data_IF_908754619538
#
_entry.id   IF_908754619538
#
_cell.length_a   1.000
_cell.length_b   1.000
_cell.length_c   1.000
_cell.angle_alpha   90.00
_cell.angle_beta   90.00
_cell.angle_gamma   90.00
#
_symmetry.space_group_name_H-M   'P 1'
#
loop_
_entity.id
_entity.type
_entity.pdbx_description
1 polymer ?
#
# COMPACT_ATOMS: atom_id res chain seq x y z
N UNK A 1 28.91 -65.93 26.09
CA UNK A 1 29.42 -65.37 25.00
C UNK A 1 28.90 -65.76 23.48
N UNK A 2 27.81 -64.88 23.63
CA UNK A 2 27.61 -63.59 22.86
C UNK A 2 28.28 -63.60 21.26
N UNK A 3 27.10 -63.53 20.30
CA UNK A 3 27.20 -63.09 18.82
C UNK A 3 28.21 -64.17 17.99
N UNK A 4 27.77 -64.24 16.69
CA UNK A 4 26.78 -63.28 15.50
C UNK A 4 26.14 -63.97 14.34
N UNK A 5 25.33 -63.06 13.63
CA UNK A 5 24.67 -63.20 12.43
C UNK A 5 24.05 -64.00 11.77
N UNK A 6 22.51 -63.78 11.31
CA UNK A 6 22.20 -63.93 10.43
C UNK A 6 20.66 -63.12 10.13
N UNK A 7 20.70 -62.10 9.20
CA UNK A 7 19.52 -61.98 8.11
C UNK A 7 19.50 -60.78 8.13
N UNK A 8 19.91 -60.20 7.03
CA UNK A 8 19.74 -59.74 5.38
C UNK A 8 18.18 -60.15 5.19
N UNK A 9 17.31 -58.77 4.55
CA UNK A 9 16.17 -58.43 4.45
C UNK A 9 14.97 -58.44 4.66
N UNK A 10 14.40 -57.31 4.81
CA UNK A 10 13.03 -57.00 4.57
C UNK A 10 13.27 -55.49 4.15
N UNK A 11 12.70 -55.29 2.48
CA UNK A 11 12.38 -53.77 2.12
C UNK A 11 11.30 -53.45 2.72
N UNK A 12 10.80 -52.91 2.98
CA UNK A 12 9.29 -52.07 2.63
C UNK A 12 9.38 -50.59 3.26
N UNK A 13 8.82 -49.75 1.91
CA UNK A 13 8.35 -48.62 1.96
C UNK A 13 8.72 -47.28 2.73
N UNK A 14 9.44 -46.73 2.65
CA UNK A 14 9.18 -44.92 2.14
C UNK A 14 8.48 -43.92 2.97
N UNK A 15 9.22 -43.04 3.71
CA UNK A 15 8.64 -41.82 3.62
C UNK A 15 9.80 -40.61 3.13
N UNK A 16 9.42 -40.51 2.05
CA UNK A 16 10.63 -39.32 1.37
C UNK A 16 10.63 -38.22 2.12
N UNK A 17 11.35 -38.01 3.40
CA UNK A 17 11.32 -36.41 3.75
C UNK A 17 12.73 -35.43 3.06
N UNK A 18 12.08 -34.72 2.57
CA UNK A 18 12.28 -33.88 1.95
C UNK A 18 13.72 -33.02 2.17
N UNK A 19 15.08 -33.87 2.03
CA UNK A 19 15.89 -32.48 2.24
C UNK A 19 15.80 -31.29 1.95
N UNK A 20 15.71 -30.17 2.52
CA UNK A 20 15.48 -28.95 2.23
C UNK A 20 17.04 -28.03 1.62
N UNK A 21 17.55 -27.29 1.44
CA UNK A 21 18.62 -26.78 1.20
C UNK A 21 19.45 -26.16 2.14
N UNK A 22 19.15 -26.27 3.22
CA UNK A 22 19.53 -25.71 4.56
C UNK A 22 20.63 -26.88 5.54
N UNK A 23 20.47 -28.03 5.26
CA UNK A 23 20.68 -28.92 6.08
C UNK A 23 22.20 -29.24 6.72
N UNK A 24 23.06 -28.48 6.36
CA UNK A 24 24.15 -28.74 6.68
C UNK A 24 24.83 -28.28 8.47
N UNK A 25 25.44 -29.56 8.61
CA UNK A 25 25.35 -29.88 9.94
C UNK A 25 25.94 -28.70 10.88
N UNK A 26 26.98 -27.63 10.54
CA UNK A 26 27.24 -26.48 11.07
C UNK A 26 26.69 -25.15 10.99
N UNK A 27 25.32 -25.66 10.42
CA UNK A 27 24.05 -24.56 10.54
C UNK A 27 23.33 -24.78 12.07
N UNK A 28 23.52 -25.79 12.79
CA UNK A 28 22.97 -26.68 13.66
C UNK A 28 23.30 -25.58 15.18
N UNK A 29 24.41 -25.27 15.04
CA UNK A 29 24.91 -24.70 16.41
C UNK A 29 24.20 -23.27 16.83
N UNK A 30 23.65 -22.82 15.80
CA UNK A 30 22.30 -21.42 15.35
C UNK A 30 21.89 -21.14 16.18
N UNK A 31 20.90 -21.91 17.12
CA UNK A 31 19.96 -21.70 18.10
C UNK A 31 20.50 -20.81 19.23
N UNK A 32 21.80 -20.51 19.60
CA UNK A 32 22.40 -19.91 20.64
C UNK A 32 22.97 -18.11 20.39
N UNK A 33 22.67 -18.33 18.73
CA UNK A 33 23.03 -16.66 18.43
C UNK A 33 22.06 -15.88 18.27
N UNK A 34 21.73 -14.70 19.49
CA UNK A 34 21.14 -13.49 19.60
C UNK A 34 21.16 -13.05 18.05
N UNK A 35 19.88 -12.28 17.63
CA UNK A 35 19.82 -11.08 16.40
C UNK A 35 20.98 -10.28 16.79
N UNK A 36 21.14 -9.83 18.12
CA UNK A 36 22.05 -8.72 17.97
C UNK A 36 23.62 -9.16 17.95
N UNK A 37 24.06 -10.16 17.83
CA UNK A 37 24.93 -11.02 17.52
C UNK A 37 25.53 -11.21 16.47
N UNK A 38 24.25 -11.45 15.72
CA UNK A 38 24.86 -10.91 13.91
C UNK A 38 24.87 -9.71 13.74
N UNK A 39 23.88 -9.02 14.00
CA UNK A 39 24.21 -7.49 13.45
C UNK A 39 25.53 -7.27 13.48
N UNK A 40 25.93 -7.29 14.80
CA UNK A 40 27.00 -6.79 15.29
C UNK A 40 28.34 -7.42 14.48
N UNK A 41 28.42 -9.06 13.68
CA UNK A 41 29.10 -9.29 13.08
C UNK A 41 29.26 -8.70 11.68
N UNK A 42 27.89 -8.43 11.49
CA UNK A 42 27.71 -7.83 9.97
C UNK A 42 28.10 -6.69 10.10
N UNK A 43 28.07 -5.47 10.92
CA UNK A 43 28.59 -4.67 11.00
C UNK A 43 30.27 -4.04 11.29
N UNK A 44 30.72 -5.37 11.73
CA UNK A 44 31.87 -5.05 12.01
C UNK A 44 32.86 -5.82 10.65
N UNK A 45 31.97 -6.62 9.81
CA UNK A 45 32.66 -7.14 8.60
C UNK A 45 31.54 -7.43 7.57
N UNK A 46 31.15 -6.29 6.74
CA UNK A 46 30.64 -6.19 6.11
C UNK A 46 30.24 -6.96 5.15
N UNK A 47 31.32 -7.10 4.34
CA UNK A 47 31.34 -8.05 3.25
C UNK A 47 31.58 -9.74 3.19
N UNK A 48 31.28 -10.02 4.88
CA UNK A 48 30.82 -11.51 5.32
C UNK A 48 29.78 -11.96 4.48
N UNK A 49 29.67 -12.66 3.41
CA UNK A 49 28.08 -13.12 2.75
C UNK A 49 27.79 -13.77 3.91
N UNK A 50 28.60 -15.04 4.35
CA UNK A 50 27.95 -15.75 5.58
C UNK A 50 26.79 -15.19 6.40
N UNK A 51 27.50 -13.71 7.41
CA UNK A 51 26.94 -13.24 8.25
C UNK A 51 25.75 -12.43 7.92
N UNK A 52 25.87 -12.31 6.69
CA UNK A 52 24.36 -11.75 6.07
C UNK A 52 23.31 -12.77 5.99
N UNK A 53 23.51 -13.96 5.46
CA UNK A 53 22.87 -14.97 5.01
C UNK A 53 22.54 -15.65 6.21
N UNK A 54 22.97 -15.95 7.48
CA UNK A 54 22.80 -16.31 8.90
C UNK A 54 21.58 -15.12 9.94
N UNK A 55 21.83 -13.88 9.14
CA UNK A 55 21.14 -12.91 9.81
C UNK A 55 19.66 -13.22 8.86
N UNK A 56 19.34 -12.93 7.91
CA UNK A 56 18.11 -13.56 7.66
C UNK A 56 17.41 -14.50 8.00
N UNK A 57 18.32 -15.84 7.80
CA UNK A 57 17.75 -17.14 8.26
C UNK A 57 17.52 -16.92 9.88
N UNK A 58 17.88 -16.08 10.51
CA UNK A 58 17.52 -16.43 11.81
C UNK A 58 16.02 -15.79 11.82
N UNK A 59 16.00 -13.93 10.98
CA UNK A 59 14.85 -13.42 11.05
C UNK A 59 13.68 -13.84 10.20
N UNK A 60 14.08 -15.29 9.46
CA UNK A 60 12.94 -15.63 8.11
C UNK A 60 12.49 -16.98 9.67
N UNK A 61 13.29 -17.83 10.07
CA UNK A 61 12.83 -18.55 11.57
C UNK A 61 11.97 -18.28 12.47
N UNK A 62 12.34 -16.93 13.21
CA UNK A 62 11.60 -16.29 14.20
C UNK A 62 10.66 -15.23 13.50
N UNK A 63 9.90 -15.62 12.26
CA UNK A 63 9.22 -14.72 11.60
C UNK A 63 9.25 -13.17 12.07
N UNK A 64 10.39 -12.53 12.00
CA UNK A 64 10.56 -11.39 11.92
C UNK A 64 10.67 -10.45 10.71
N UNK A 65 9.28 -10.37 10.22
CA UNK A 65 9.46 -9.23 8.95
C UNK A 65 10.38 -7.90 8.76
N UNK A 66 10.51 -7.07 9.94
CA UNK A 66 10.85 -5.55 9.65
C UNK A 66 12.44 -6.33 9.65
N UNK A 67 12.88 -6.59 10.68
CA UNK A 67 14.37 -6.99 10.57
C UNK A 67 14.98 -8.20 9.52
N UNK A 68 13.90 -8.63 8.81
CA UNK A 68 14.01 -9.85 7.56
C UNK A 68 14.66 -9.15 6.05
N UNK A 69 13.28 -8.14 5.90
CA UNK A 69 13.03 -6.96 5.27
C UNK A 69 14.57 -6.00 5.25
N UNK A 70 14.74 -6.03 6.48
CA UNK A 70 16.06 -4.93 6.42
C UNK A 70 17.55 -5.48 6.52
N UNK A 71 17.39 -7.03 6.59
CA UNK A 71 18.69 -7.74 6.37
C UNK A 71 18.69 -7.82 4.98
N UNK A 72 17.85 -8.53 4.26
CA UNK A 72 17.84 -8.74 2.67
C UNK A 72 18.76 -7.31 2.13
N UNK A 73 17.82 -6.47 2.61
CA UNK A 73 17.89 -4.84 1.88
C UNK A 73 19.38 -4.76 2.06
N UNK A 74 20.23 -4.97 3.97
CA UNK A 74 21.66 -4.95 4.17
C UNK A 74 22.31 -5.36 3.17
N UNK A 75 22.09 -6.54 2.83
CA UNK A 75 22.55 -7.57 1.86
C UNK A 75 23.06 -7.28 0.53
N UNK A 76 21.60 -6.74 -0.31
CA UNK A 76 21.45 -5.95 -1.30
C UNK A 76 22.91 -4.56 -1.95
N UNK A 77 22.59 -4.25 -0.53
CA UNK A 77 23.35 -2.83 -0.70
C UNK A 77 24.79 -3.42 -0.83
N UNK A 78 25.36 -4.42 -0.23
CA UNK A 78 26.96 -4.76 -0.02
C UNK A 78 26.98 -5.06 -1.22
N UNK A 79 26.11 -6.27 -2.12
CA UNK A 79 26.33 -6.58 -3.07
C UNK A 79 26.44 -5.83 -4.02
N UNK A 80 25.86 -4.37 -4.09
CA UNK A 80 26.41 -3.48 -5.25
C UNK A 80 26.32 -3.91 -6.46
N UNK A 81 24.94 -4.86 -6.79
CA UNK A 81 24.83 -5.07 -8.13
C UNK A 81 25.82 -6.56 -8.02
N UNK A 82 26.22 -7.07 -7.56
CA UNK A 82 27.00 -8.68 -7.67
C UNK A 82 26.08 -10.01 -7.35
N UNK A 83 25.98 -10.86 -7.87
CA UNK A 83 24.96 -12.27 -6.82
C UNK A 83 23.45 -11.82 -7.07
N UNK A 84 23.28 -10.95 -8.27
CA UNK A 84 21.55 -11.14 -8.43
C UNK A 84 20.96 -12.49 -8.31
N UNK A 85 21.57 -13.84 -8.74
CA UNK A 85 20.50 -14.84 -8.53
C UNK A 85 20.76 -15.56 -6.93
N UNK A 86 21.46 -15.50 -6.07
CA UNK A 86 21.65 -15.45 -4.82
C UNK A 86 20.44 -14.35 -4.58
N UNK A 87 20.35 -12.99 -4.32
CA UNK A 87 19.46 -12.08 -4.27
C UNK A 87 18.07 -12.61 -4.67
N UNK A 88 17.82 -12.59 -5.72
CA UNK A 88 16.45 -12.73 -6.21
C UNK A 88 16.02 -14.41 -5.72
N UNK A 89 17.08 -15.40 -5.65
CA UNK A 89 16.62 -16.58 -5.06
C UNK A 89 16.21 -16.21 -2.99
N UNK A 90 16.94 -15.63 -2.48
CA UNK A 90 16.47 -15.29 -1.11
C UNK A 90 15.12 -14.75 -1.21
N UNK A 91 15.08 -13.38 -1.87
CA UNK A 91 13.91 -12.49 -2.04
C UNK A 91 12.69 -13.57 -2.25
N UNK A 92 12.95 -14.25 -3.15
CA UNK A 92 12.07 -15.29 -3.60
C UNK A 92 11.82 -16.24 -2.51
N UNK A 93 12.54 -16.92 -1.78
CA UNK A 93 12.34 -17.73 -0.66
C UNK A 93 11.91 -17.13 0.59
N UNK A 94 12.09 -15.90 0.51
CA UNK A 94 11.19 -15.24 2.06
C UNK A 94 9.81 -14.58 1.79
N UNK A 95 9.44 -14.70 0.56
CA UNK A 95 8.15 -14.37 0.30
C UNK A 95 6.99 -14.10 1.18
N UNK A 96 6.83 -15.17 1.57
CA UNK A 96 5.85 -15.68 2.50
C UNK A 96 5.51 -15.38 3.97
N UNK A 97 6.92 -14.33 4.69
CA UNK A 97 7.11 -13.03 5.64
C UNK A 97 7.23 -11.87 5.25
N UNK A 98 7.21 -11.31 4.06
CA UNK A 98 7.34 -9.99 3.56
C UNK A 98 6.02 -9.24 3.00
N UNK A 99 5.64 -8.27 3.58
CA UNK A 99 4.95 -7.29 3.08
C UNK A 99 4.83 -6.79 1.45
N UNK A 100 3.72 -6.94 1.05
CA UNK A 100 4.00 -6.37 -1.02
C UNK A 100 4.23 -5.28 -1.11
N UNK A 101 4.61 -4.11 -0.28
CA UNK A 101 5.92 -3.32 -0.44
C UNK A 101 6.86 -3.41 0.10
N UNK A 102 7.59 -4.15 0.97
CA UNK A 102 8.82 -4.23 1.48
C UNK A 102 9.33 -5.30 0.01
N UNK A 103 8.41 -6.43 -0.97
CA UNK A 103 8.98 -6.99 -2.14
C UNK A 103 8.98 -6.30 -2.92
N UNK A 104 8.03 -5.06 -3.06
CA UNK A 104 8.33 -3.88 -4.63
C UNK A 104 9.54 -3.66 -4.03
N UNK A 105 9.91 -2.87 -3.30
CA UNK A 105 11.29 -2.75 -2.63
C UNK A 105 12.56 -3.40 -3.13
N UNK A 106 12.29 -4.56 -2.39
CA UNK A 106 13.54 -5.05 -2.57
C UNK A 106 13.73 -5.29 -4.24
N UNK A 107 12.78 -5.59 -4.56
CA UNK A 107 12.93 -5.42 -6.66
C UNK A 107 13.31 -4.80 -7.39
N UNK A 108 13.05 -3.05 -6.76
CA UNK A 108 13.46 -2.28 -7.04
C UNK A 108 14.86 -1.48 -7.37
N UNK A 109 15.37 -2.26 -6.01
CA UNK A 109 16.83 -1.98 -5.27
C UNK A 109 17.69 -1.62 -6.38
N UNK A 110 17.90 -3.00 -7.20
CA UNK A 110 18.61 -3.48 -8.08
C UNK A 110 18.90 -2.38 -9.18
N UNK A 111 18.46 -0.89 -9.06
CA UNK A 111 18.46 -0.35 -10.15
C UNK A 111 19.09 1.21 -9.70
N UNK A 112 18.67 1.55 -8.51
CA UNK A 112 19.03 2.85 -7.44
C UNK A 112 18.99 2.29 -6.22
N UNK A 113 19.91 2.39 -5.68
CA UNK A 113 20.09 2.19 -4.21
C UNK A 113 19.99 3.46 -3.51
N UNK A 114 20.20 4.36 -4.06
CA UNK A 114 19.79 6.13 -3.39
C UNK A 114 18.51 5.90 -2.77
N UNK A 115 17.41 5.32 -3.02
CA UNK A 115 16.19 5.80 -2.66
C UNK A 115 15.07 4.80 -2.06
N UNK A 116 16.36 3.57 -1.73
CA UNK A 116 15.65 2.55 -1.25
C UNK A 116 15.26 2.98 0.46
N UNK A 117 13.57 2.71 0.85
CA UNK A 117 13.46 2.98 1.85
C UNK A 117 14.16 2.17 3.16
N UNK A 118 15.15 2.37 3.93
CA UNK A 118 15.54 1.24 5.14
C UNK A 118 13.93 1.59 6.19
N UNK A 119 14.52 0.95 7.15
CA UNK A 119 13.78 1.04 8.19
C UNK A 119 14.41 0.35 9.56
N UNK A 120 14.35 0.72 10.73
CA UNK A 120 15.13 0.84 12.07
C UNK A 120 16.61 -0.20 12.21
N UNK A 121 16.07 -1.49 11.49
CA UNK A 121 16.92 -2.45 11.35
C UNK A 121 18.26 -2.49 10.84
N UNK A 122 17.70 -1.25 9.52
CA UNK A 122 18.52 -1.44 8.67
C UNK A 122 20.34 -1.13 8.90
N UNK A 123 21.07 -1.49 8.54
CA UNK A 123 22.69 -1.20 8.92
C UNK A 123 23.55 -0.16 7.55
N UNK A 124 23.46 -0.59 6.53
CA UNK A 124 23.85 0.22 5.30
C UNK A 124 22.89 0.81 4.64
N UNK A 125 21.78 1.39 4.92
CA UNK A 125 21.04 2.72 4.41
C UNK A 125 21.11 3.87 4.74
N UNK A 126 21.38 5.03 3.93
CA UNK A 126 21.94 6.19 3.96
C UNK A 126 20.36 7.25 4.80
N UNK A 127 20.20 6.62 5.53
CA UNK A 127 19.57 7.84 6.62
C UNK A 127 17.95 7.68 5.80
N UNK A 128 17.49 7.36 5.12
CA UNK A 128 15.95 7.51 4.80
C UNK A 128 15.38 6.55 5.21
N UNK A 129 15.22 6.59 7.14
CA UNK A 129 14.27 5.80 7.79
C UNK A 129 12.66 6.20 8.23
N UNK A 130 11.79 5.99 6.82
CA UNK A 130 10.80 6.45 6.92
C UNK A 130 10.32 6.28 4.88
N UNK A 131 8.68 6.54 5.37
CA UNK A 131 8.09 6.36 3.91
C UNK A 131 7.85 7.79 3.87
N UNK A 132 8.55 7.70 2.47
CA UNK A 132 8.47 9.41 1.57
C UNK A 132 6.54 9.07 1.22
N UNK A 133 5.79 8.21 1.48
CA UNK A 133 4.57 8.56 1.74
C UNK A 133 3.96 8.87 2.93
N UNK A 134 4.10 9.98 3.07
CA UNK A 134 3.79 10.78 3.92
C UNK A 134 2.23 11.41 2.82
N UNK A 135 2.18 10.90 2.24
CA UNK A 135 0.99 11.19 0.88
C UNK A 135 1.05 10.34 0.34
N UNK A 136 0.17 8.95 0.77
CA UNK A 136 -0.88 8.29 -0.10
C UNK A 136 -1.31 8.65 -0.84
N UNK A 137 -1.51 9.41 -2.11
CA UNK A 137 -2.38 9.41 -2.46
C UNK A 137 -3.22 8.17 -2.79
N UNK A 138 -4.11 8.13 -2.03
CA UNK A 138 -5.20 7.32 -2.80
C UNK A 138 -5.83 7.75 -3.99
N UNK A 139 -4.87 6.73 -5.02
CA UNK A 139 -5.80 6.68 -6.06
C UNK A 139 -6.83 6.03 -5.03
N UNK A 140 -8.30 7.35 -5.97
CA UNK A 140 -9.34 6.92 -5.38
C UNK A 140 -9.92 5.79 -4.73
N UNK A 141 -9.99 4.89 -4.52
CA UNK A 141 -10.93 4.36 -3.23
C UNK A 141 -11.84 5.51 -3.34
N UNK A 142 -12.54 5.06 -4.41
CA UNK A 142 -14.13 6.07 -4.75
C UNK A 142 -14.62 4.84 -3.69
N UNK A 143 -14.42 5.60 -2.21
CA UNK A 143 -15.80 5.64 -1.42
C UNK A 143 -16.95 6.44 -2.19
N UNK A 144 -17.81 6.21 -2.18
CA UNK A 144 -19.04 6.51 -3.22
C UNK A 144 -19.62 7.49 -2.01
N UNK A 145 -18.65 7.83 -0.94
CA UNK A 145 -19.71 8.85 -0.33
C UNK A 145 -20.94 9.34 -1.32
N UNK A 146 -22.13 9.03 -1.35
CA UNK A 146 -23.08 9.56 -2.47
C UNK A 146 -23.05 11.29 -2.04
N UNK A 147 -22.80 12.04 -3.10
CA UNK A 147 -22.88 13.40 -2.89
C UNK A 147 -23.86 14.17 -2.37
N UNK A 148 -24.93 13.78 -2.37
CA UNK A 148 -26.41 13.87 -1.29
C UNK A 148 -26.22 14.02 -0.07
N UNK A 149 -25.51 12.98 0.81
CA UNK A 149 -25.37 12.38 1.75
C UNK A 149 -24.50 13.55 2.40
N UNK A 150 -23.27 13.63 1.61
CA UNK A 150 -21.82 14.59 1.81
C UNK A 150 -22.45 16.28 2.36
N UNK A 151 -22.96 16.91 0.96
CA UNK A 151 -23.81 17.78 0.80
C UNK A 151 -24.93 17.87 1.92
N UNK A 152 -26.31 16.95 2.72
CA UNK A 152 -26.54 17.44 3.55
C UNK A 152 -25.90 17.23 4.89
N UNK A 153 -24.80 16.56 5.53
CA UNK A 153 -23.91 16.99 6.31
C UNK A 153 -23.12 18.29 6.22
N UNK A 154 -22.57 18.76 5.23
CA UNK A 154 -22.47 19.92 5.03
C UNK A 154 -23.62 21.23 5.40
N UNK A 155 -24.92 20.68 5.01
CA UNK A 155 -26.07 21.46 5.16
C UNK A 155 -26.38 21.49 6.39
N UNK A 156 -26.05 20.38 7.44
CA UNK A 156 -25.97 20.38 9.05
C UNK A 156 -25.13 21.17 9.90
N UNK A 157 -24.00 21.24 9.31
CA UNK A 157 -22.88 21.99 9.78
C UNK A 157 -22.94 23.88 9.08
N UNK A 158 -23.97 23.94 8.30
CA UNK A 158 -23.95 25.37 7.72
C UNK A 158 -22.81 25.85 7.00
N UNK A 159 -21.86 24.76 6.28
CA UNK A 159 -21.44 24.91 5.39
C UNK A 159 -21.61 24.87 4.10
N UNK A 160 -23.01 26.23 3.74
CA UNK A 160 -23.59 26.29 2.33
C UNK A 160 -22.63 25.57 1.46
N UNK A 161 -21.51 27.03 1.31
CA UNK A 161 -20.78 27.08 -0.11
C UNK A 161 -20.26 25.76 -0.28
N UNK A 162 -19.50 25.06 0.20
CA UNK A 162 -19.31 23.67 0.28
C UNK A 162 -20.31 22.44 0.09
N UNK A 163 -21.74 23.00 0.66
CA UNK A 163 -22.99 22.03 0.01
C UNK A 163 -23.44 22.29 -1.44
N UNK A 164 -23.36 23.75 -2.01
CA UNK A 164 -23.46 23.70 -3.38
C UNK A 164 -22.09 23.10 -4.04
N UNK A 165 -20.94 23.43 -4.16
CA UNK A 165 -19.61 22.93 -4.56
C UNK A 165 -20.21 21.54 -4.90
N UNK A 166 -20.27 20.77 -3.60
CA UNK A 166 -20.13 19.07 -3.99
C UNK A 166 -21.38 19.18 -5.06
N UNK A 167 -22.60 19.65 -4.92
CA UNK A 167 -23.50 19.09 -5.82
C UNK A 167 -23.10 19.54 -6.85
N UNK A 168 -22.66 20.60 -6.68
CA UNK A 168 -22.27 21.23 -8.78
C UNK A 168 -21.31 20.46 -9.20
N UNK A 169 -20.71 19.99 -8.44
CA UNK A 169 -19.21 19.07 -8.97
C UNK A 169 -20.22 17.39 -8.87
N UNK A 170 -21.48 17.25 -7.94
CA UNK A 170 -22.45 15.88 -8.37
C UNK A 170 -22.32 15.67 -9.78
N UNK A 171 -22.95 17.03 -10.14
CA UNK A 171 -24.35 17.23 -11.33
C UNK A 171 -23.42 17.42 -12.36
N UNK A 172 -22.00 17.27 -12.33
CA UNK A 172 -20.94 17.15 -13.77
C UNK A 172 -21.02 15.75 -14.17
N UNK A 173 -21.26 15.13 -13.15
CA UNK A 173 -20.74 13.49 -13.30
C UNK A 173 -21.83 12.47 -13.41
N UNK A 174 -23.65 13.18 -12.15
CA UNK A 174 -24.63 12.17 -12.39
C UNK A 174 -25.60 13.46 -12.70
N UNK A 175 -25.59 14.11 -13.65
CA UNK A 175 -26.30 14.67 -14.65
C UNK A 175 -27.97 14.21 -14.33
N UNK A 176 -28.29 13.30 -14.38
CA UNK A 176 -29.61 12.75 -14.40
C UNK A 176 -30.57 12.78 -13.22
N UNK A 177 -29.72 12.99 -11.86
CA UNK A 177 -30.46 12.73 -10.41
C UNK A 177 -31.22 13.87 -10.08
N UNK A 178 -32.66 13.73 -9.86
CA UNK A 178 -33.47 14.77 -9.34
C UNK A 178 -32.83 15.54 -8.56
N UNK A 179 -32.65 14.15 -7.25
CA UNK A 179 -32.43 14.38 -5.74
C UNK A 179 -31.75 15.92 -5.64
N UNK A 180 -30.53 15.46 -6.15
CA UNK A 180 -29.23 16.47 -6.31
C UNK A 180 -29.69 17.83 -7.03
N UNK A 181 -30.16 18.14 -8.08
CA UNK A 181 -30.44 19.01 -8.69
C UNK A 181 -31.96 20.07 -7.97
N UNK A 182 -33.16 19.19 -7.12
CA UNK A 182 -33.84 20.19 -6.44
C UNK A 182 -32.76 20.30 -5.08
N UNK A 183 -31.93 19.49 -4.02
CA UNK A 183 -31.57 20.37 -3.47
C UNK A 183 -30.11 21.65 -3.41
N UNK A 184 -29.81 21.25 -4.55
CA UNK A 184 -28.98 22.42 -5.02
C UNK A 184 -29.99 23.69 -5.71
N UNK A 185 -31.03 23.35 -5.93
CA UNK A 185 -32.47 24.61 -6.42
C UNK A 185 -32.53 25.44 -5.05
N UNK A 186 -32.81 24.53 -4.24
CA UNK A 186 -32.86 24.90 -2.81
C UNK A 186 -32.15 26.04 -2.00
N UNK A 187 -30.61 25.39 -2.14
CA UNK A 187 -29.64 26.35 -1.91
C UNK A 187 -29.70 27.47 -2.54
N UNK A 188 -29.81 27.27 -3.96
CA UNK A 188 -29.82 28.75 -4.34
C UNK A 188 -30.85 30.12 -3.74
N UNK A 189 -31.96 29.44 -3.77
CA UNK A 189 -32.89 30.43 -3.36
C UNK A 189 -32.79 30.30 -2.35
N UNK A 190 -32.34 29.75 -1.18
CA UNK A 190 -32.55 30.01 0.41
C UNK A 190 -31.27 31.24 -0.05
N UNK A 191 -30.11 31.22 -0.51
CA UNK A 191 -28.66 31.90 -0.17
C UNK A 191 -28.63 33.25 -1.04
N UNK A 192 -30.02 33.01 -2.16
CA UNK A 192 -30.15 34.17 -3.01
C UNK A 192 -28.60 33.59 -4.23
N UNK A 193 -28.22 32.69 -4.39
CA UNK A 193 -26.97 32.92 -5.30
C UNK A 193 -27.54 32.74 -6.95
N UNK A 194 -27.91 34.03 -7.02
CA UNK A 194 -28.64 34.17 -8.74
C UNK A 194 -27.78 34.04 -9.73
N UNK A 195 -26.26 34.86 -9.50
CA UNK A 195 -25.17 34.49 -10.22
C UNK A 195 -24.47 32.79 -10.28
N UNK A 196 -24.40 32.26 -9.44
CA UNK A 196 -24.22 30.98 -9.25
C UNK A 196 -25.18 30.14 -10.08
N UNK A 197 -25.93 30.15 -9.82
CA UNK A 197 -27.39 29.78 -10.36
C UNK A 197 -27.30 29.91 -11.98
N UNK A 198 -26.98 31.30 -13.10
CA UNK A 198 -27.04 31.53 -13.87
C UNK A 198 -25.80 30.83 -15.03
N UNK A 199 -24.39 30.81 -13.99
CA UNK A 199 -23.48 29.65 -14.66
C UNK A 199 -23.64 29.00 -14.64
N UNK A 200 -24.57 28.23 -13.99
CA UNK A 200 -24.79 26.37 -13.74
C UNK A 200 -25.67 26.08 -14.75
N UNK A 201 -26.82 26.89 -14.46
CA UNK A 201 -27.67 26.81 -15.60
C UNK A 201 -27.54 27.05 -17.38
N UNK A 202 -26.69 27.66 -17.50
CA UNK A 202 -25.91 27.99 -18.76
C UNK A 202 -25.17 27.00 -19.05
N UNK A 203 -24.23 26.39 -18.18
CA UNK A 203 -23.86 25.36 -18.52
C UNK A 203 -24.00 23.82 -18.94
N UNK A 204 -25.18 23.87 -17.88
CA UNK A 204 -26.27 22.72 -18.37
C UNK A 204 -26.88 22.46 -19.30
N UNK A 205 -27.50 23.65 -19.90
CA UNK A 205 -28.17 23.90 -20.91
C UNK A 205 -27.47 23.79 -22.41
N UNK A 206 -26.11 24.40 -22.42
CA UNK A 206 -25.13 23.95 -23.41
C UNK A 206 -24.62 22.59 -23.61
N UNK A 207 -24.81 21.79 -22.47
CA UNK A 207 -24.28 20.03 -22.25
C UNK A 207 -25.53 19.23 -22.39
N UNK A 208 -26.81 19.79 -23.09
CA UNK A 208 -27.70 19.49 -23.75
C UNK A 208 -28.28 18.15 -22.38
N UNK A 209 -27.73 18.56 -20.98
CA UNK A 209 -28.29 17.62 -19.96
C UNK A 209 -29.62 17.94 -19.57
N UNK A 210 -30.43 16.65 -19.35
CA UNK A 210 -31.76 16.99 -18.95
C UNK A 210 -32.12 17.39 -17.03
N UNK A 211 -32.44 18.74 -17.44
CA UNK A 211 -32.90 19.06 -16.19
C UNK A 211 -34.39 19.09 -15.86
N UNK A 212 -34.32 18.81 -14.93
CA UNK A 212 -35.86 19.16 -14.12
C UNK A 212 -36.50 20.46 -14.38
N UNK A 213 -38.14 20.89 -14.32
CA UNK A 213 -38.69 21.61 -14.47
C UNK A 213 -38.81 22.85 -13.30
N UNK A 214 -38.19 22.20 -12.34
CA UNK A 214 -37.94 23.51 -11.16
C UNK A 214 -36.73 24.55 -11.63
N UNK A 215 -35.87 24.04 -12.20
CA UNK A 215 -34.45 24.90 -13.07
C UNK A 215 -35.62 25.74 -14.02
N UNK A 216 -36.22 26.08 -14.77
CA UNK A 216 -36.97 26.89 -15.28
C UNK A 216 -37.88 27.67 -14.40
N UNK A 217 -38.34 27.60 -13.66
CA UNK A 217 -39.79 28.11 -12.55
C UNK A 217 -38.64 28.76 -11.65
N UNK A 218 -37.20 28.14 -11.11
CA UNK A 218 -36.05 29.39 -10.56
C UNK A 218 -35.89 30.03 -11.56
N UNK A 219 -35.51 29.79 -12.82
CA UNK A 219 -35.17 31.12 -13.60
C UNK A 219 -35.77 32.17 -13.94
N UNK A 220 -37.62 31.87 -14.04
CA UNK A 220 -38.06 32.90 -13.80
C UNK A 220 -38.11 34.10 -12.27
N UNK A 221 -37.96 33.23 -11.58
CA UNK A 221 -37.37 34.00 -10.28
C UNK A 221 -36.60 34.96 -10.18
N UNK A 222 -35.72 34.77 -10.93
CA UNK A 222 -34.02 34.95 -10.86
C UNK A 222 -34.41 35.94 -11.84
N UNK A 223 -34.71 36.04 -13.20
CA UNK A 223 -35.09 36.68 -13.83
C UNK A 223 -36.17 37.86 -13.81
N UNK A 224 -36.42 38.22 -12.74
CA UNK A 224 -37.24 39.20 -11.99
C UNK A 224 -38.67 39.51 -13.06
N UNK A 225 -39.48 38.10 -13.17
CA UNK A 225 -40.68 37.64 -13.02
C UNK A 225 -41.05 37.35 -12.19
N UNK A 226 -41.36 38.33 -11.34
CA UNK A 226 -42.11 38.76 -10.26
C UNK A 226 -43.24 37.60 -9.61
N UNK A 227 -43.13 37.24 -8.01
CA UNK A 227 -44.51 37.86 -7.26
C UNK A 227 -44.56 39.55 -7.65
#
# INVERSE_FOLDING_TARGET
>A
MRRCSTNLFVMTAAESEASGPFMDHEAIFFESSNLSTLVLKVRRKPDDLMAHVRRIYFCYLHALSDPLYAALLDLLIVLDDKGHDLSRRLITGCRSQLGSEQLLALNTTSHDVQQVQGNKYSLFTKGLIGTLHLLQSRDQQQIHHDALALAQDFIEYSQLEEAMLTLEQALMRESARPDIQMLLLELYQSTSSSERFRQQYGSMTEKGVPLIDAWGALAEVFAGKTL
#
